data_IF_883059575402
#
_entry.id   IF_883059575402
#
_cell.length_a   1.000
_cell.length_b   1.000
_cell.length_c   1.000
_cell.angle_alpha   90.00
_cell.angle_beta   90.00
_cell.angle_gamma   90.00
#
_symmetry.space_group_name_H-M   'P 1'
#
loop_
_entity.id
_entity.type
_entity.pdbx_description
1 polymer ?
#
# COMPACT_ATOMS: atom_id res chain seq x y z
N UNK A 1 -14.76 -6.55 50.84
CA UNK A 1 -15.28 -6.67 52.17
C UNK A 1 -15.30 -8.47 52.57
N UNK A 2 -14.52 -8.77 53.25
CA UNK A 2 -14.55 -10.25 53.92
C UNK A 2 -15.42 -10.32 55.29
N UNK A 3 -16.32 -10.75 55.37
CA UNK A 3 -17.43 -10.65 56.75
C UNK A 3 -16.46 -12.29 57.24
N UNK A 4 -16.41 -11.93 58.58
CA UNK A 4 -17.25 -13.54 59.32
C UNK A 4 -18.17 -14.45 58.98
N UNK A 5 -18.04 -15.66 59.28
CA UNK A 5 -18.97 -16.70 59.00
C UNK A 5 -20.79 -16.67 59.52
N UNK A 6 -20.35 -15.54 60.77
CA UNK A 6 -21.67 -15.32 61.15
C UNK A 6 -22.40 -13.93 60.19
N UNK A 7 -21.88 -12.90 60.57
CA UNK A 7 -21.95 -11.84 59.47
C UNK A 7 -22.25 -12.75 57.93
N UNK A 8 -21.26 -13.41 57.08
CA UNK A 8 -21.85 -14.09 55.89
C UNK A 8 -23.31 -15.08 56.17
N UNK A 9 -23.31 -15.57 56.91
CA UNK A 9 -25.10 -16.30 57.30
C UNK A 9 -26.12 -15.33 57.79
N UNK A 10 -26.28 -14.04 58.06
CA UNK A 10 -27.08 -13.02 58.02
C UNK A 10 -27.16 -12.01 56.95
N UNK A 11 -26.20 -12.21 55.81
CA UNK A 11 -26.30 -11.78 54.30
C UNK A 11 -26.26 -12.18 53.34
N UNK A 12 -27.49 -11.59 52.56
CA UNK A 12 -28.19 -12.00 51.77
C UNK A 12 -27.29 -11.78 50.57
N UNK A 13 -26.65 -12.50 49.94
CA UNK A 13 -25.53 -12.44 48.52
C UNK A 13 -26.18 -13.15 47.81
N UNK A 14 -25.54 -13.20 46.11
CA UNK A 14 -25.61 -13.91 44.73
C UNK A 14 -24.23 -14.69 45.04
N UNK A 15 -24.42 -16.09 45.04
CA UNK A 15 -23.37 -16.78 45.06
C UNK A 15 -23.52 -18.16 43.52
N UNK A 16 -22.46 -17.89 42.75
CA UNK A 16 -22.40 -19.37 41.27
C UNK A 16 -22.32 -20.78 42.23
N UNK A 17 -21.48 -20.93 43.44
CA UNK A 17 -21.24 -22.19 44.17
C UNK A 17 -21.27 -21.74 45.41
N UNK A 18 -21.24 -23.05 46.30
CA UNK A 18 -21.13 -23.55 47.61
C UNK A 18 -19.00 -23.00 47.69
N UNK A 19 -19.05 -21.84 49.16
CA UNK A 19 -17.69 -21.36 49.07
C UNK A 19 -17.57 -22.28 50.13
N UNK A 20 -16.41 -22.67 50.49
CA UNK A 20 -15.29 -22.75 51.38
C UNK A 20 -14.36 -21.99 51.75
N UNK A 21 -14.20 -21.94 52.97
CA UNK A 21 -13.09 -20.53 53.54
C UNK A 21 -13.43 -19.21 53.23
N UNK A 22 -12.69 -18.29 53.44
CA UNK A 22 -12.27 -17.10 53.44
C UNK A 22 -13.38 -16.68 52.26
N UNK A 23 -14.84 -16.21 52.29
CA UNK A 23 -15.44 -15.38 51.32
C UNK A 23 -15.57 -13.58 51.48
N UNK A 24 -15.26 -13.63 49.70
CA UNK A 24 -14.93 -12.20 49.65
C UNK A 24 -16.50 -11.80 49.50
N UNK A 25 -16.75 -10.66 49.62
CA UNK A 25 -18.30 -9.84 49.25
C UNK A 25 -18.12 -8.57 48.41
N UNK A 26 -18.48 -8.23 47.65
CA UNK A 26 -18.55 -7.01 46.86
C UNK A 26 -20.14 -6.82 46.85
N UNK A 27 -20.06 -5.35 47.31
CA UNK A 27 -21.18 -4.49 47.09
C UNK A 27 -21.45 -3.24 46.29
N UNK A 28 -22.42 -3.39 45.38
CA UNK A 28 -22.63 -2.67 44.75
C UNK A 28 -24.05 -1.92 45.47
N UNK A 29 -24.10 -0.60 45.91
CA UNK A 29 -24.61 -0.18 46.77
C UNK A 29 -26.13 0.11 46.17
N UNK A 30 -27.20 -0.69 46.87
CA UNK A 30 -28.68 -0.27 46.06
C UNK A 30 -29.01 -1.27 44.92
N UNK A 31 -27.78 -2.13 44.40
CA UNK A 31 -28.13 -2.99 42.97
C UNK A 31 -27.47 -4.37 42.95
N UNK A 32 -26.67 -4.63 43.60
CA UNK A 32 -26.07 -5.92 44.09
C UNK A 32 -25.03 -6.04 45.29
N UNK A 33 -25.50 -7.15 45.67
CA UNK A 33 -24.39 -7.97 46.65
C UNK A 33 -23.88 -9.45 45.95
N UNK A 34 -22.79 -9.48 45.85
CA UNK A 34 -22.03 -11.08 45.64
C UNK A 34 -20.78 -11.74 45.94
N UNK A 35 -20.53 -12.54 46.14
CA UNK A 35 -19.11 -13.63 46.30
C UNK A 35 -18.82 -13.44 45.14
N UNK A 36 -17.11 -12.47 45.12
CA UNK A 36 -16.72 -13.01 43.78
C UNK A 36 -15.11 -12.51 44.07
N UNK A 37 -14.25 -13.80 43.22
CA UNK A 37 -13.04 -13.24 43.99
C UNK A 37 -12.10 -12.85 42.76
N UNK A 38 -12.78 -12.25 41.22
CA UNK A 38 -12.08 -11.08 40.32
C UNK A 38 -11.51 -10.21 40.75
N UNK A 39 -10.77 -9.38 39.99
CA UNK A 39 -10.90 -8.06 40.21
C UNK A 39 -12.12 -7.17 39.93
N UNK A 40 -12.03 -6.01 40.77
CA UNK A 40 -13.07 -5.11 40.45
C UNK A 40 -12.46 -3.61 40.91
N UNK A 41 -12.91 -2.86 40.13
CA UNK A 41 -12.27 -1.37 40.29
C UNK A 41 -13.08 -0.89 41.63
N UNK A 42 -12.60 0.22 42.06
CA UNK A 42 -13.25 0.89 43.09
C UNK A 42 -14.53 1.88 43.26
N UNK A 43 -14.73 2.29 41.77
CA UNK A 43 -15.81 2.79 41.40
C UNK A 43 -16.66 2.55 40.28
N UNK A 44 -17.97 2.02 39.69
CA UNK A 44 -18.68 1.84 38.52
C UNK A 44 -18.10 2.94 37.70
N UNK A 45 -17.65 4.71 38.00
CA UNK A 45 -17.24 5.34 36.98
C UNK A 45 -15.77 4.84 36.38
N UNK A 46 -15.13 4.01 36.97
CA UNK A 46 -13.63 3.56 36.64
C UNK A 46 -13.73 2.48 35.40
N UNK A 47 -14.82 2.13 35.04
CA UNK A 47 -15.45 1.58 33.92
C UNK A 47 -15.18 2.08 32.69
N UNK A 48 -15.57 2.70 32.70
CA UNK A 48 -15.14 4.28 31.50
C UNK A 48 -16.77 3.67 30.05
N UNK A 49 -16.53 3.92 29.22
CA UNK A 49 -17.29 3.18 27.89
C UNK A 49 -17.41 1.40 28.35
N UNK A 50 -18.66 1.39 27.50
CA UNK A 50 -19.21 -0.19 27.89
C UNK A 50 -20.14 -0.07 26.03
N UNK A 51 -19.49 -0.91 25.54
CA UNK A 51 -19.70 -1.81 24.25
C UNK A 51 -20.48 -3.10 24.53
N UNK A 52 -21.52 -3.23 24.25
CA UNK A 52 -22.61 -4.76 24.09
C UNK A 52 -21.79 -4.64 22.57
N UNK A 53 -21.08 -6.38 22.56
CA UNK A 53 -20.65 -6.56 21.56
C UNK A 53 -21.62 -8.00 20.88
N UNK A 54 -22.58 -8.63 21.26
CA UNK A 54 -23.40 -9.81 21.08
C UNK A 54 -23.72 -9.95 22.07
N UNK A 55 -25.06 -10.52 21.68
CA UNK A 55 -26.35 -11.28 22.66
C UNK A 55 -26.53 -12.53 22.43
N UNK A 56 -26.50 -13.48 22.97
CA UNK A 56 -27.25 -15.30 22.54
C UNK A 56 -28.23 -15.76 23.36
N UNK A 57 -28.84 -15.99 23.06
CA UNK A 57 -29.66 -17.39 23.99
C UNK A 57 -28.53 -18.55 24.84
N UNK A 58 -28.42 -18.62 26.06
CA UNK A 58 -27.88 -19.48 26.83
C UNK A 58 -28.87 -20.04 27.60
N UNK A 59 -28.50 -21.69 28.60
CA UNK A 59 -29.50 -22.27 29.48
C UNK A 59 -30.58 -21.26 30.10
N UNK A 60 -31.57 -20.99 29.18
CA UNK A 60 -33.07 -20.71 30.12
C UNK A 60 -32.37 -19.08 30.46
N UNK A 61 -31.50 -18.56 30.32
CA UNK A 61 -31.41 -16.94 29.59
C UNK A 61 -30.08 -16.29 28.63
N UNK A 62 -30.05 -14.98 28.47
CA UNK A 62 -29.05 -14.72 28.01
C UNK A 62 -27.61 -14.15 28.34
N UNK A 63 -26.53 -14.67 27.65
CA UNK A 63 -25.44 -14.52 27.14
C UNK A 63 -25.13 -13.29 26.54
N UNK A 64 -24.66 -12.31 27.12
CA UNK A 64 -24.11 -10.65 26.69
C UNK A 64 -22.38 -10.94 26.49
N UNK A 65 -22.15 -10.15 25.79
CA UNK A 65 -20.34 -9.96 25.50
C UNK A 65 -20.40 -9.00 25.73
N UNK A 66 -19.46 -8.27 26.31
CA UNK A 66 -19.33 -6.58 26.17
C UNK A 66 -17.87 -6.43 26.37
N UNK A 67 -17.09 -5.62 26.10
CA UNK A 67 -16.14 -4.65 26.15
C UNK A 67 -16.36 -3.26 26.96
N UNK A 68 -15.25 -2.97 27.14
CA UNK A 68 -15.51 -2.10 28.36
C UNK A 68 -13.81 -1.09 28.04
N UNK A 69 -14.13 0.29 28.84
CA UNK A 69 -12.67 1.22 28.56
C UNK A 69 -11.93 1.31 27.72
N UNK A 70 -10.93 1.65 27.26
CA UNK A 70 -10.39 1.36 25.93
C UNK A 70 -10.74 0.96 24.93
N UNK A 71 -10.62 -0.86 25.78
CA UNK A 71 -11.04 -1.84 24.75
C UNK A 71 -12.70 -0.96 23.91
N UNK A 72 -13.71 -0.72 24.44
CA UNK A 72 -14.90 -0.55 23.51
C UNK A 72 -14.50 0.90 22.87
N UNK A 73 -13.64 1.81 23.32
CA UNK A 73 -13.50 2.68 22.45
C UNK A 73 -12.50 2.39 21.43
N UNK A 74 -11.63 1.26 21.36
CA UNK A 74 -10.89 0.81 19.93
C UNK A 74 -11.88 0.32 19.48
N UNK A 75 -12.90 -0.39 19.83
CA UNK A 75 -14.00 -1.07 19.07
C UNK A 75 -15.07 -0.42 18.10
N UNK A 76 -15.32 0.63 19.05
CA UNK A 76 -15.93 1.57 18.17
C UNK A 76 -15.45 2.72 17.03
N UNK A 77 -13.85 2.93 17.53
CA UNK A 77 -12.92 3.23 16.18
C UNK A 77 -12.61 2.11 15.15
N UNK A 78 -12.76 1.32 15.46
CA UNK A 78 -12.66 0.52 14.46
C UNK A 78 -13.96 0.11 13.46
N UNK A 79 -14.98 0.28 14.02
CA UNK A 79 -16.48 0.35 13.34
C UNK A 79 -16.75 1.73 12.25
N UNK A 80 -15.89 2.55 12.90
CA UNK A 80 -15.88 4.16 11.98
C UNK A 80 -15.13 3.63 10.88
N UNK A 81 -14.28 3.22 10.81
CA UNK A 81 -13.61 3.04 9.93
C UNK A 81 -13.79 2.12 8.94
N UNK A 82 -14.37 1.33 9.63
CA UNK A 82 -15.36 0.10 8.46
C UNK A 82 -16.61 1.07 7.82
N UNK A 83 -17.07 1.78 8.38
CA UNK A 83 -18.21 2.44 7.89
C UNK A 83 -17.92 3.89 7.09
N UNK A 84 -16.45 4.43 7.21
CA UNK A 84 -15.80 5.03 6.34
C UNK A 84 -15.65 4.85 4.49
N UNK A 85 -14.86 3.06 5.22
CA UNK A 85 -14.27 2.21 4.22
C UNK A 85 -15.75 2.33 3.30
N UNK A 86 -16.61 1.73 3.74
CA UNK A 86 -18.12 1.02 3.03
C UNK A 86 -18.72 2.33 2.15
N UNK A 87 -18.41 3.62 3.11
CA UNK A 87 -19.17 5.02 2.27
C UNK A 87 -18.43 5.23 1.05
N UNK A 88 -16.54 5.10 1.25
CA UNK A 88 -16.15 5.65 0.05
C UNK A 88 -16.64 4.48 -1.02
N UNK A 89 -16.50 2.88 -0.71
CA UNK A 89 -16.73 1.95 -1.92
C UNK A 89 -18.46 2.31 -1.92
N UNK A 90 -19.31 2.85 -1.70
CA UNK A 90 -20.60 2.73 -1.94
C UNK A 90 -21.07 1.26 -1.65
N UNK A 91 -20.79 0.18 -0.50
CA UNK A 91 -20.78 -0.69 -0.79
C UNK A 91 -21.26 -1.15 1.14
N UNK A 92 -22.27 -2.06 1.24
CA UNK A 92 -22.64 -2.31 2.63
C UNK A 92 -21.16 -2.66 3.97
N UNK A 93 -21.60 -2.74 5.34
CA UNK A 93 -20.35 -3.11 5.97
C UNK A 93 -19.79 -4.26 5.50
N UNK A 94 -21.21 -4.98 5.75
CA UNK A 94 -20.39 -6.94 5.76
C UNK A 94 -19.72 -6.94 3.91
N UNK A 95 -19.95 -6.42 2.79
CA UNK A 95 -19.50 -6.41 1.65
C UNK A 95 -18.30 -5.52 1.28
N UNK A 96 -17.80 -5.19 2.47
CA UNK A 96 -16.91 -4.26 1.94
C UNK A 96 -15.64 -5.19 2.00
N UNK A 97 -14.81 -5.96 2.07
CA UNK A 97 -14.35 -6.70 1.92
C UNK A 97 -14.09 -6.99 0.39
N UNK A 98 -15.26 -7.35 -0.40
CA UNK A 98 -15.69 -8.01 -1.60
C UNK A 98 -15.23 -6.28 -2.91
N UNK A 99 -15.97 -5.49 -1.62
CA UNK A 99 -15.75 -4.30 -2.73
C UNK A 99 -14.12 -3.80 -2.96
N UNK A 100 -13.52 -4.19 -2.07
CA UNK A 100 -12.05 -3.52 -2.01
C UNK A 100 -11.35 -4.71 -3.45
N UNK A 101 -11.54 -6.63 -2.82
CA UNK A 101 -11.00 -6.78 -4.19
C UNK A 101 -11.72 -6.42 -5.47
N UNK A 102 -12.74 -6.35 -5.70
CA UNK A 102 -13.02 -5.77 -7.24
C UNK A 102 -12.42 -4.39 -7.46
N UNK A 103 -12.09 -3.53 -6.87
CA UNK A 103 -11.79 -2.25 -6.53
C UNK A 103 -9.89 -3.08 -7.49
N UNK A 104 -9.47 -3.88 -6.40
CA UNK A 104 -7.80 -4.16 -6.58
C UNK A 104 -7.90 -4.70 -8.09
N UNK A 105 -8.69 -5.74 -8.67
CA UNK A 105 -9.02 -5.98 -9.42
C UNK A 105 -9.10 -5.48 -10.99
N UNK A 106 -10.34 -4.34 -10.62
CA UNK A 106 -10.39 -3.53 -12.11
C UNK A 106 -9.25 -2.67 -12.00
N UNK A 107 -8.48 -1.90 -10.75
CA UNK A 107 -7.35 -1.32 -10.82
C UNK A 107 -6.04 -1.80 -11.45
N UNK A 108 -5.89 -3.19 -11.42
CA UNK A 108 -5.04 -3.82 -12.16
C UNK A 108 -5.24 -4.24 -13.36
N UNK A 109 -6.51 -4.68 -13.58
CA UNK A 109 -7.28 -4.31 -15.03
C UNK A 109 -7.24 -3.53 -16.06
N UNK A 110 -6.91 -2.08 -15.42
CA UNK A 110 -6.65 -0.78 -16.24
C UNK A 110 -4.96 -0.48 -16.34
N UNK A 111 -4.35 -1.15 -15.23
CA UNK A 111 -2.93 -0.98 -15.38
C UNK A 111 -2.44 -1.18 -16.45
N UNK A 112 -3.32 -2.99 -16.98
CA UNK A 112 -2.58 -4.03 -17.76
C UNK A 112 -3.43 -3.19 -19.44
N UNK A 113 -3.89 -2.57 -19.33
CA UNK A 113 -5.10 -2.07 -20.64
C UNK A 113 -3.78 -0.63 -20.85
N UNK A 114 -3.46 -0.10 -19.81
CA UNK A 114 -2.38 1.26 -19.89
C UNK A 114 -1.29 0.94 -20.53
N UNK A 115 -0.40 -0.37 -19.89
CA UNK A 115 0.47 -0.58 -20.28
C UNK A 115 1.09 -1.61 -21.76
N UNK A 116 -0.33 -2.00 -22.29
CA UNK A 116 -0.62 -2.21 -23.65
C UNK A 116 -0.75 -1.06 -24.86
N UNK A 117 -1.66 -0.64 -23.86
CA UNK A 117 -1.50 1.21 -25.09
C UNK A 117 -0.37 1.83 -24.75
N UNK A 118 0.29 1.57 -24.40
CA UNK A 118 1.94 2.14 -24.34
C UNK A 118 2.45 1.58 -25.11
N UNK A 119 2.43 0.06 -24.83
CA UNK A 119 3.19 -1.08 -26.06
C UNK A 119 2.97 -0.78 -27.36
N UNK A 120 1.86 -0.74 -27.89
CA UNK A 120 1.32 -0.35 -28.94
C UNK A 120 2.04 1.10 -29.22
N UNK A 121 1.86 2.16 -28.57
CA UNK A 121 2.24 3.73 -29.15
C UNK A 121 3.39 3.20 -29.55
N UNK A 122 4.39 2.57 -28.86
CA UNK A 122 5.60 2.71 -29.42
C UNK A 122 6.25 2.04 -30.15
N UNK A 123 5.38 0.70 -30.44
CA UNK A 123 5.73 -0.22 -31.52
C UNK A 123 5.08 0.38 -32.74
N UNK A 124 4.43 1.44 -32.81
CA UNK A 124 3.72 2.34 -34.07
C UNK A 124 4.89 3.42 -33.90
N UNK A 125 5.76 3.95 -33.16
CA UNK A 125 6.99 4.48 -33.74
C UNK A 125 8.12 3.95 -34.58
N UNK A 126 7.92 2.76 -34.06
CA UNK A 126 9.12 1.71 -34.63
C UNK A 126 8.80 1.22 -35.67
N UNK A 127 7.41 1.56 -35.97
CA UNK A 127 7.16 0.74 -37.61
C UNK A 127 7.25 2.36 -38.58
N UNK A 128 7.16 3.40 -37.79
CA UNK A 128 6.71 4.95 -38.75
C UNK A 128 8.04 5.13 -38.86
N UNK A 129 9.52 4.48 -38.24
CA UNK A 129 11.02 4.92 -38.31
C UNK A 129 11.36 4.62 -39.71
N UNK A 130 12.02 5.64 -40.63
CA UNK A 130 12.67 5.66 -42.01
C UNK A 130 13.85 4.23 -41.80
N UNK A 131 14.10 3.68 -42.93
CA UNK A 131 14.53 2.64 -43.66
C UNK A 131 16.36 4.26 -43.28
N UNK A 132 17.38 3.32 -42.74
CA UNK A 132 18.58 3.84 -42.68
C UNK A 132 18.60 4.97 -41.68
N UNK A 133 17.63 5.10 -40.53
CA UNK A 133 18.21 6.18 -39.57
C UNK A 133 18.86 5.51 -38.39
N UNK A 134 19.95 6.38 -38.53
CA UNK A 134 21.45 5.84 -37.46
C UNK A 134 20.95 6.30 -36.26
N UNK A 135 20.27 7.63 -35.63
CA UNK A 135 20.30 7.19 -34.04
C UNK A 135 18.53 7.63 -34.03
N UNK A 136 17.95 7.14 -32.91
CA UNK A 136 16.52 7.73 -32.46
C UNK A 136 15.88 7.80 -31.08
N UNK A 137 15.81 8.72 -30.57
CA UNK A 137 15.65 9.13 -29.38
C UNK A 137 14.08 9.65 -29.07
N UNK A 138 13.31 8.97 -27.81
CA UNK A 138 11.87 9.22 -28.02
C UNK A 138 12.22 10.00 -26.43
N UNK A 139 11.46 10.67 -26.16
CA UNK A 139 11.31 11.31 -24.74
C UNK A 139 9.62 11.52 -24.55
N UNK A 140 9.52 11.16 -23.56
CA UNK A 140 8.25 10.53 -22.79
C UNK A 140 7.79 11.16 -21.23
N UNK A 141 6.83 11.56 -20.81
CA UNK A 141 6.76 11.82 -19.42
C UNK A 141 6.68 10.38 -18.68
N UNK A 142 5.43 9.52 -19.06
CA UNK A 142 5.43 8.65 -18.20
C UNK A 142 4.89 7.36 -18.99
N UNK A 143 6.05 6.51 -18.79
CA UNK A 143 5.68 4.90 -19.52
C UNK A 143 6.20 3.85 -19.00
N UNK A 144 5.68 2.66 -18.75
CA UNK A 144 6.09 1.40 -18.34
C UNK A 144 7.62 1.02 -18.63
N UNK A 145 8.09 1.24 -17.40
CA UNK A 145 9.62 0.84 -17.59
C UNK A 145 10.07 -0.15 -18.70
N UNK A 146 9.14 -1.52 -18.56
CA UNK A 146 9.85 -2.51 -19.02
C UNK A 146 8.96 -2.22 -20.51
N UNK A 147 7.98 -1.76 -20.81
CA UNK A 147 7.38 -1.39 -22.54
C UNK A 147 8.77 -0.35 -23.15
N UNK A 148 9.30 0.45 -22.60
CA UNK A 148 10.41 1.45 -22.76
C UNK A 148 11.88 0.66 -22.88
N UNK A 149 12.22 -0.41 -21.98
CA UNK A 149 13.50 -1.13 -22.40
C UNK A 149 12.93 -1.65 -23.40
N UNK A 150 12.05 -2.82 -23.74
CA UNK A 150 11.70 -3.45 -25.01
C UNK A 150 11.60 -2.46 -26.71
N UNK A 151 11.09 -1.43 -26.02
CA UNK A 151 11.38 -0.43 -27.53
C UNK A 151 12.87 -0.16 -27.61
N UNK A 152 13.44 -0.01 -27.01
CA UNK A 152 15.14 -0.22 -26.87
C UNK A 152 15.63 -1.23 -27.33
N UNK A 153 15.00 -2.82 -26.74
CA UNK A 153 15.86 -3.60 -27.33
C UNK A 153 15.27 -3.69 -28.53
N UNK A 154 14.13 -3.82 -29.22
CA UNK A 154 13.64 -3.38 -30.89
C UNK A 154 13.78 -2.59 -32.02
N UNK A 155 14.47 -1.66 -31.14
CA UNK A 155 14.57 -0.19 -31.65
C UNK A 155 16.30 -0.49 -32.23
N UNK A 156 17.08 -0.99 -31.50
CA UNK A 156 18.93 -1.16 -31.57
C UNK A 156 18.38 -1.98 -33.01
N UNK A 157 17.48 -2.81 -33.17
CA UNK A 157 17.59 -3.61 -34.48
C UNK A 157 17.05 -2.95 -35.78
N UNK A 158 16.90 -2.07 -35.72
CA UNK A 158 16.23 -0.74 -36.81
C UNK A 158 17.40 0.52 -36.96
N UNK A 159 17.93 0.60 -35.76
CA UNK A 159 19.11 1.94 -36.26
C UNK A 159 20.24 1.41 -36.38
N UNK A 160 20.79 1.49 -36.68
CA UNK A 160 22.74 1.78 -37.40
C UNK A 160 23.41 1.96 -35.99
N UNK A 161 23.10 3.30 -35.43
CA UNK A 161 23.96 3.76 -34.38
C UNK A 161 22.94 3.76 -33.27
N UNK A 162 22.50 4.50 -32.35
CA UNK A 162 22.07 4.02 -31.04
C UNK A 162 20.02 4.36 -31.13
N UNK A 163 19.36 3.34 -30.25
CA UNK A 163 18.41 4.01 -29.59
C UNK A 163 17.78 4.25 -28.27
N UNK A 164 17.10 5.29 -27.97
CA UNK A 164 17.18 5.36 -26.71
C UNK A 164 15.88 6.06 -26.45
N UNK A 165 15.44 6.17 -25.18
CA UNK A 165 14.10 6.66 -24.61
C UNK A 165 14.48 7.02 -23.08
N UNK A 166 13.87 8.31 -22.93
CA UNK A 166 14.00 9.03 -21.99
C UNK A 166 12.32 9.65 -21.33
N UNK A 167 12.42 9.29 -19.81
CA UNK A 167 11.04 9.22 -19.35
C UNK A 167 11.49 9.63 -17.96
N UNK A 168 10.77 11.28 -18.02
CA UNK A 168 10.21 12.21 -16.65
C UNK A 168 10.58 13.54 -17.51
N UNK A 169 10.95 14.50 -16.86
CA UNK A 169 10.61 15.92 -17.55
C UNK A 169 11.65 16.85 -17.15
N UNK A 170 11.95 17.93 -17.75
CA UNK A 170 13.30 18.82 -17.85
C UNK A 170 13.87 19.16 -16.27
N UNK A 171 12.14 19.68 -15.22
CA UNK A 171 12.67 20.33 -14.71
C UNK A 171 13.04 18.97 -12.95
N UNK A 172 12.77 17.54 -13.63
CA UNK A 172 13.04 16.35 -12.92
C UNK A 172 14.22 15.91 -13.03
N UNK A 173 14.76 16.13 -14.50
CA UNK A 173 15.61 14.83 -15.41
C UNK A 173 15.12 13.95 -15.79
N UNK A 174 15.58 13.38 -16.30
CA UNK A 174 15.02 12.06 -17.17
C UNK A 174 15.68 10.58 -16.52
N UNK A 175 15.10 9.48 -16.40
CA UNK A 175 15.11 7.97 -16.66
C UNK A 175 15.73 7.86 -17.71
N UNK A 176 16.94 7.05 -18.55
CA UNK A 176 17.05 6.63 -19.48
C UNK A 176 17.34 5.03 -19.90
N UNK A 177 16.89 4.85 -21.08
CA UNK A 177 17.52 3.62 -21.46
C UNK A 177 17.83 3.55 -22.87
N UNK A 178 19.51 3.27 -23.27
CA UNK A 178 19.86 3.22 -24.64
C UNK A 178 20.09 1.73 -25.13
N UNK A 179 20.17 1.40 -26.12
CA UNK A 179 20.41 0.67 -27.05
C UNK A 179 21.37 0.74 -28.09
N UNK A 180 22.40 -0.07 -28.39
CA UNK A 180 23.10 -0.30 -29.49
C UNK A 180 24.11 -1.58 -29.93
N UNK A 181 23.81 -1.86 -31.61
CA UNK A 181 24.39 -3.38 -31.92
C UNK A 181 25.73 -2.69 -32.53
N UNK A 182 26.59 -1.58 -32.59
CA UNK A 182 27.09 -0.95 -32.91
C UNK A 182 28.36 0.05 -32.36
N UNK A 183 27.32 0.80 -31.15
CA UNK A 183 28.10 1.88 -30.57
C UNK A 183 28.75 1.42 -29.27
N UNK A 184 29.82 1.65 -28.82
CA UNK A 184 30.01 1.61 -27.31
C UNK A 184 29.41 2.51 -26.45
N UNK A 185 28.40 1.91 -25.90
CA UNK A 185 27.68 2.53 -24.81
C UNK A 185 28.36 2.89 -23.80
N UNK A 186 29.35 2.62 -23.01
CA UNK A 186 30.13 3.17 -22.21
C UNK A 186 31.10 4.33 -22.11
N UNK A 187 31.61 4.26 -23.33
CA UNK A 187 32.06 5.45 -23.72
C UNK A 187 31.14 6.65 -24.14
N UNK A 188 29.77 6.40 -24.83
CA UNK A 188 28.68 7.43 -24.82
C UNK A 188 28.13 7.65 -23.44
N UNK A 189 28.04 7.31 -22.28
CA UNK A 189 27.37 7.42 -21.51
C UNK A 189 28.48 8.41 -20.27
N UNK A 190 30.23 8.24 -20.60
CA UNK A 190 31.34 8.55 -20.07
C UNK A 190 31.39 9.94 -20.72
N UNK A 191 30.95 10.29 -22.41
CA UNK A 191 31.07 11.49 -22.75
C UNK A 191 29.37 12.86 -22.41
N UNK A 192 28.60 11.75 -22.32
CA UNK A 192 27.34 12.67 -21.92
C UNK A 192 27.57 12.91 -20.68
N UNK A 193 28.17 12.23 -19.31
CA UNK A 193 28.66 12.68 -18.26
C UNK A 193 29.52 13.62 -17.94
N UNK A 194 30.57 13.89 -18.82
CA UNK A 194 31.32 14.88 -18.94
C UNK A 194 30.11 16.41 -19.32
N UNK A 195 29.03 16.25 -19.85
CA UNK A 195 28.30 18.04 -20.53
C UNK A 195 27.28 17.82 -19.26
N UNK A 196 26.68 16.49 -19.29
CA UNK A 196 25.25 16.74 -18.32
C UNK A 196 25.56 16.13 -16.91
N UNK A 197 25.12 16.48 -15.96
CA UNK A 197 24.96 16.13 -14.19
C UNK A 197 23.83 14.74 -14.21
N UNK A 198 24.03 13.52 -13.96
CA UNK A 198 23.94 12.23 -14.34
C UNK A 198 24.34 11.19 -13.71
N UNK A 199 23.64 9.49 -13.64
CA UNK A 199 24.41 8.70 -13.17
C UNK A 199 23.80 7.43 -13.96
N UNK A 200 24.70 6.57 -14.34
CA UNK A 200 23.96 5.56 -14.76
C UNK A 200 25.23 4.33 -15.33
N UNK A 201 24.91 2.95 -15.78
CA UNK A 201 25.78 2.06 -16.68
C UNK A 201 24.96 0.88 -16.50
N UNK A 202 26.16 0.09 -17.14
CA UNK A 202 25.27 -1.52 -18.43
C UNK A 202 26.17 -2.14 -18.37
N UNK A 203 26.04 -3.43 -18.76
CA UNK A 203 26.60 -4.48 -19.64
C UNK A 203 26.38 -4.62 -20.75
N UNK A 204 27.25 -4.74 -22.10
CA UNK A 204 26.69 -5.30 -23.00
C UNK A 204 25.45 -4.02 -24.41
N UNK A 205 25.02 -4.51 -24.60
CA UNK A 205 24.45 -3.56 -25.52
C UNK A 205 23.07 -2.82 -25.19
N UNK A 206 22.96 -2.75 -24.22
CA UNK A 206 22.15 -1.63 -23.81
C UNK A 206 22.86 -1.20 -22.30
N UNK A 207 22.23 0.05 -22.19
CA UNK A 207 22.80 0.99 -20.53
C UNK A 207 21.59 1.63 -19.86
N UNK A 208 21.38 1.61 -18.92
CA UNK A 208 20.40 3.31 -18.09
C UNK A 208 21.37 3.83 -17.42
N UNK A 209 20.29 4.87 -17.38
CA UNK A 209 21.03 6.07 -16.23
C UNK A 209 19.79 6.93 -15.92
N UNK A 210 20.25 7.76 -15.37
CA UNK A 210 19.69 9.65 -15.27
C UNK A 210 20.32 10.43 -15.58
N UNK A 211 19.96 11.44 -16.08
CA UNK A 211 20.71 12.82 -17.04
C UNK A 211 20.03 14.17 -16.59
N UNK A 212 20.34 15.16 -16.11
CA UNK A 212 19.47 16.16 -16.20
C UNK A 212 19.68 16.86 -17.60
N UNK A 213 18.99 18.20 -18.19
CA UNK A 213 18.90 18.63 -19.20
C UNK A 213 17.88 18.87 -20.02
N UNK A 214 18.04 19.85 -21.10
CA UNK A 214 16.76 19.81 -22.10
C UNK A 214 16.84 18.44 -23.28
N UNK A 215 15.72 18.09 -23.61
CA UNK A 215 15.53 17.25 -24.92
C UNK A 215 16.79 17.00 -25.71
N UNK A 216 16.41 18.85 -26.11
CA UNK A 216 17.32 19.02 -27.19
C UNK A 216 19.13 19.30 -27.36
N UNK A 217 19.22 19.63 -26.07
CA UNK A 217 20.51 19.36 -25.33
C UNK A 217 21.17 17.72 -25.61
N UNK A 218 20.59 16.94 -24.97
CA UNK A 218 20.54 15.63 -24.80
C UNK A 218 20.86 14.99 -25.69
N UNK A 219 19.60 15.32 -26.93
CA UNK A 219 19.92 14.42 -28.38
C UNK A 219 21.00 14.75 -29.07
N UNK A 220 21.17 16.63 -29.14
CA UNK A 220 22.05 17.21 -29.76
C UNK A 220 23.63 16.80 -29.05
N UNK A 221 23.47 16.40 -28.43
CA UNK A 221 25.30 15.65 -27.41
C UNK A 221 25.70 14.76 -28.29
N UNK A 222 24.19 13.88 -27.65
CA UNK A 222 24.08 12.24 -28.21
C UNK A 222 24.68 12.13 -29.84
N UNK A 223 23.92 12.77 -30.77
CA UNK A 223 24.46 12.47 -32.18
C UNK A 223 25.80 12.94 -32.14
N UNK A 224 26.50 13.92 -31.64
CA UNK A 224 27.58 14.64 -31.82
C UNK A 224 28.78 13.23 -31.33
N UNK A 225 28.25 13.21 -30.39
CA UNK A 225 28.92 11.59 -29.61
C UNK A 225 29.38 9.96 -30.23
N UNK A 226 27.75 9.95 -30.92
CA UNK A 226 27.75 8.76 -31.94
C UNK A 226 28.61 9.24 -33.05
N UNK A 227 28.91 10.37 -33.54
CA UNK A 227 28.99 10.60 -35.18
C UNK A 227 30.71 10.63 -35.34
N UNK A 228 31.31 10.77 -34.28
CA UNK A 228 32.75 10.55 -33.90
C UNK A 228 33.01 9.24 -33.95
#
# INVERSE_FOLDING_TARGET
>A
DYPTREELAALEYRSKKELAGQVRIVTVPGYDVCACCAPHVSRTGEIGLIKLVDAVNYKGGTRVTMVCGFRALEDYRMEDNVREISRLLSAKPHEVAEAVERLREEALLWKGKAIQMQTRYLEKKLEELPEGTVNYFVFEEDLDKNAARRFVDAGKERCSGVCGIFLGKEEGGYQFTLGSNSADLKQVLKELYSHFEGRGGGKGPMVQGTVQGSPEAIEDCLCKIISL
#
